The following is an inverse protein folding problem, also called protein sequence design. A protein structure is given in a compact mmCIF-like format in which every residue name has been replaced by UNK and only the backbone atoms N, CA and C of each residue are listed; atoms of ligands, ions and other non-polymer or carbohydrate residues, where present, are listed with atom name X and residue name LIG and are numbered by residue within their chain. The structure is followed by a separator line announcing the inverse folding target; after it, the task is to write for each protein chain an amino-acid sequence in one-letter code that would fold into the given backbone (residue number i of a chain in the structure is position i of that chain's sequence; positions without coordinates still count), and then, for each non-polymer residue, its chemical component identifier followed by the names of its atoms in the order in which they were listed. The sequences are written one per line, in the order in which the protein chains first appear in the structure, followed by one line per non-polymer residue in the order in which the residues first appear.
data_IF_467496433922
#
_entry.id   IF_467496433922
#
_cell.length_a   1.000
_cell.length_b   1.000
_cell.length_c   1.000
_cell.angle_alpha   90.00
_cell.angle_beta   90.00
_cell.angle_gamma   90.00
#
_symmetry.space_group_name_H-M   'P 1'
#
loop_
_entity.id
_entity.type
_entity.pdbx_description
1 polymer ?
#
# COMPACT_ATOMS: atom_id res chain seq x y z
N UNK A 1 9.08 22.44 -14.36
CA UNK A 1 8.33 22.38 -13.64
C UNK A 1 8.05 21.71 -13.12
N UNK A 2 7.05 21.07 -11.92
CA UNK A 2 7.16 20.31 -10.91
C UNK A 2 5.81 19.12 -11.33
N UNK A 3 6.34 17.90 -11.18
CA UNK A 3 5.26 16.61 -11.17
C UNK A 3 5.10 15.86 -10.59
N UNK A 4 3.80 15.50 -9.67
CA UNK A 4 3.99 14.82 -8.51
C UNK A 4 2.84 13.68 -9.46
N UNK A 5 3.40 12.83 -8.67
CA UNK A 5 2.90 11.01 -9.23
C UNK A 5 2.17 10.96 -7.42
N UNK A 6 1.06 9.83 -7.76
CA UNK A 6 0.74 9.33 -6.61
C UNK A 6 1.37 8.10 -7.04
N UNK A 7 1.07 7.23 -5.90
CA UNK A 7 1.33 5.41 -5.73
C UNK A 7 0.83 4.95 -6.30
N UNK A 8 -0.49 4.56 -5.85
CA UNK A 8 -1.29 3.08 -5.91
C UNK A 8 -2.35 3.55 -6.95
N UNK A 9 -2.65 2.79 -7.62
CA UNK A 9 -3.54 2.55 -8.86
C UNK A 9 -2.74 3.42 -9.91
N UNK A 10 -1.87 4.48 -9.52
CA UNK A 10 -0.52 5.67 -10.94
C UNK A 10 0.24 4.75 -10.85
N UNK A 11 1.18 4.66 -10.00
CA UNK A 11 2.58 4.35 -10.43
C UNK A 11 2.41 2.37 -11.04
N UNK A 12 2.22 2.11 -9.32
CA UNK A 12 1.69 0.73 -9.06
C UNK A 12 0.52 -0.17 -8.37
N UNK A 13 -0.14 -0.73 -9.59
CA UNK A 13 -1.54 -1.49 -9.30
C UNK A 13 -1.59 -1.94 -8.04
N UNK A 14 -2.79 -1.41 -7.20
CA UNK A 14 -3.23 -2.20 -6.29
C UNK A 14 -4.23 -3.05 -6.10
N UNK A 15 -4.65 -3.71 -5.41
CA UNK A 15 -6.27 -4.89 -5.17
C UNK A 15 -6.13 -5.29 -3.89
N UNK A 16 -7.13 -4.44 -3.15
CA UNK A 16 -7.31 -5.38 -2.18
C UNK A 16 -8.26 -6.52 -2.02
N UNK A 17 -8.61 -6.71 -3.14
CA UNK A 17 -9.01 -8.59 -2.86
C UNK A 17 -8.11 -9.44 -2.80
N UNK A 18 -7.09 -9.34 -3.15
CA UNK A 18 -5.76 -9.86 -2.87
C UNK A 18 -5.67 -10.10 -1.30
N UNK A 19 -5.51 -9.03 -1.11
CA UNK A 19 -5.16 -8.44 1.10
C UNK A 19 -6.44 -9.71 1.40
N UNK A 20 -7.55 -9.47 0.81
CA UNK A 20 -9.18 -10.95 1.37
C UNK A 20 -8.92 -11.78 0.53
N UNK A 21 -8.18 -11.77 -0.25
CA UNK A 21 -8.02 -13.95 -0.60
C UNK A 21 -7.00 -14.11 0.32
N UNK A 22 -5.97 -13.36 0.54
CA UNK A 22 -5.15 -14.29 1.65
C UNK A 22 -5.22 -14.11 2.93
N UNK A 23 -5.88 -13.36 3.60
CA UNK A 23 -6.64 -13.94 4.93
C UNK A 23 -7.57 -15.03 4.77
N UNK A 24 -8.36 -14.73 3.80
CA UNK A 24 -9.79 -15.98 3.41
C UNK A 24 -9.18 -17.32 3.96
N UNK A 25 -7.93 -17.75 3.19
CA UNK A 25 -7.14 -18.75 2.61
C UNK A 25 -6.06 -19.05 4.42
N UNK A 26 -5.69 -17.99 4.59
CA UNK A 26 -5.10 -18.15 6.27
C UNK A 26 -6.54 -18.56 7.26
N UNK A 27 -7.87 -17.54 7.39
CA UNK A 27 -8.73 -18.18 8.39
C UNK A 27 -9.91 -18.99 8.37
N UNK A 28 -10.19 -19.65 6.91
CA UNK A 28 -11.20 -19.95 6.11
C UNK A 28 -12.60 -19.83 5.91
N UNK A 29 -12.19 -18.23 6.63
CA UNK A 29 -13.62 -17.57 6.26
C UNK A 29 -14.11 -17.00 4.71
N UNK A 30 -15.03 -17.42 4.48
CA UNK A 30 -15.24 -16.80 3.15
C UNK A 30 -15.10 -15.45 2.34
N UNK A 31 -13.97 -15.51 1.34
CA UNK A 31 -13.92 -14.64 0.49
C UNK A 31 -15.11 -13.21 0.75
N UNK A 32 -16.34 -13.74 0.48
CA UNK A 32 -17.38 -12.68 0.27
C UNK A 32 -17.83 -12.41 1.84
N UNK A 33 -17.38 -12.94 2.57
CA UNK A 33 -18.05 -12.20 4.06
C UNK A 33 -16.94 -11.08 4.64
N UNK A 34 -15.59 -11.58 4.27
CA UNK A 34 -14.57 -10.61 4.33
C UNK A 34 -14.59 -9.60 3.77
N UNK A 35 -15.55 -9.21 2.45
CA UNK A 35 -15.86 -8.18 1.22
C UNK A 35 -16.52 -7.47 1.92
N UNK A 36 -17.58 -7.76 2.71
CA UNK A 36 -18.53 -7.69 3.13
C UNK A 36 -18.30 -6.47 4.35
N UNK A 37 -17.06 -6.98 5.07
CA UNK A 37 -16.98 -6.11 6.61
C UNK A 37 -15.43 -5.37 6.44
N UNK A 38 -15.05 -5.79 5.10
CA UNK A 38 -14.24 -4.98 4.70
C UNK A 38 -14.29 -3.60 4.72
N UNK A 39 -13.97 -2.54 5.36
CA UNK A 39 -14.13 -1.19 5.08
C UNK A 39 -12.68 -0.30 5.36
N UNK A 40 -12.66 1.06 4.98
CA UNK A 40 -11.05 2.06 5.63
C UNK A 40 -11.99 2.73 6.35
N UNK A 41 -11.93 1.98 7.79
CA UNK A 41 -12.31 2.66 8.79
C UNK A 41 -11.22 4.08 9.82
N UNK A 42 -11.52 4.39 10.58
CA UNK A 42 -10.78 5.08 11.15
C UNK A 42 -9.12 4.81 11.86
N UNK A 43 -9.27 3.78 11.77
CA UNK A 43 -7.84 2.94 12.64
C UNK A 43 -7.14 2.96 11.09
N UNK A 44 -7.79 2.68 9.77
CA UNK A 44 -6.83 2.89 8.15
C UNK A 44 -6.12 3.73 7.90
N UNK A 45 -7.30 5.27 8.48
CA UNK A 45 -6.58 6.53 8.31
C UNK A 45 -5.81 7.17 9.50
N UNK A 46 -5.84 6.72 10.34
CA UNK A 46 -4.57 6.59 11.67
C UNK A 46 -3.67 6.08 11.09
N UNK A 47 -3.47 4.77 10.81
CA UNK A 47 -2.51 4.20 10.36
C UNK A 47 -1.59 5.13 9.04
N UNK A 48 -2.37 5.41 8.23
CA UNK A 48 -1.42 5.60 7.29
C UNK A 48 -1.41 7.52 7.51
N UNK A 49 -1.40 7.78 8.34
CA UNK A 49 -1.09 9.03 8.94
C UNK A 49 -0.11 9.09 10.05
N UNK A 50 0.65 7.91 10.19
CA UNK A 50 1.31 7.44 11.41
C UNK A 50 0.74 7.69 13.07
N UNK A 51 -0.18 7.97 13.28
CA UNK A 51 -0.89 8.14 14.70
C UNK A 51 -0.90 6.52 15.20
N UNK A 52 -0.90 5.89 14.97
CA UNK A 52 -0.79 4.21 15.21
C UNK A 52 0.21 3.61 14.92
N UNK A 53 0.72 2.68 15.57
CA UNK A 53 2.12 1.82 15.17
C UNK A 53 0.93 0.11 14.37
N UNK A 54 1.98 -0.23 13.31
CA UNK A 54 1.45 -1.56 12.45
C UNK A 54 0.83 -2.70 13.68
N UNK A 55 1.01 -2.84 14.86
CA UNK A 55 0.46 -4.04 15.99
C UNK A 55 -1.03 -3.45 16.09
N UNK A 56 -1.09 -2.01 16.61
CA UNK A 56 -2.35 -1.58 17.18
C UNK A 56 -3.58 -1.28 15.66
N UNK A 57 -2.63 -1.32 14.68
CA UNK A 57 -3.64 -1.11 13.48
C UNK A 57 -4.22 -2.63 13.01
N UNK A 58 -3.21 -3.40 12.99
CA UNK A 58 -3.36 -4.80 12.95
C UNK A 58 -4.48 -5.38 13.39
N UNK A 59 -4.04 -5.38 15.40
CA UNK A 59 -5.21 -5.53 16.28
C UNK A 59 -6.91 -4.96 16.19
N UNK A 60 -6.68 -3.77 15.79
CA UNK A 60 -7.94 -2.92 15.45
C UNK A 60 -8.49 -3.91 14.56
N UNK A 61 -7.98 -3.53 13.16
CA UNK A 61 -8.70 -4.30 11.96
C UNK A 61 -9.36 -5.92 12.39
N UNK A 62 -8.39 -6.95 13.20
CA UNK A 62 -8.28 -7.95 13.37
C UNK A 62 -9.72 -8.47 14.51
N UNK A 63 -10.02 -7.29 15.19
CA UNK A 63 -10.79 -7.13 15.93
C UNK A 63 -12.21 -6.80 15.17
N UNK A 64 -12.35 -5.41 14.35
CA UNK A 64 -13.30 -5.71 13.82
C UNK A 64 -13.64 -6.28 12.73
N UNK A 65 -13.03 -6.70 12.21
CA UNK A 65 -13.48 -7.94 10.91
C UNK A 65 -13.73 -9.50 11.89
N UNK A 66 -13.18 -9.48 13.07
CA UNK A 66 -13.61 -10.77 13.58
C UNK A 66 -12.13 -12.12 12.89
N UNK A 67 -11.56 -11.69 12.72
CA UNK A 67 -10.13 -12.14 12.44
C UNK A 67 -9.17 -13.05 13.14
N UNK A 68 -9.28 -14.16 13.36
CA UNK A 68 -8.19 -14.78 14.19
C UNK A 68 -7.14 -15.02 13.64
N UNK A 69 -6.37 -13.54 13.23
CA UNK A 69 -5.23 -13.68 12.06
C UNK A 69 -4.03 -13.28 13.78
N UNK A 70 -2.51 -13.66 13.63
CA UNK A 70 -1.56 -12.98 14.27
C UNK A 70 -1.66 -12.03 13.51
N UNK A 71 -0.33 -11.05 14.33
CA UNK A 71 0.41 -10.08 13.53
C UNK A 71 0.92 -10.20 11.71
N UNK A 72 1.98 -11.77 11.92
CA UNK A 72 2.61 -11.85 11.10
C UNK A 72 1.56 -12.19 10.18
N UNK A 73 0.60 -13.15 10.08
CA UNK A 73 -0.46 -13.49 9.03
C UNK A 73 -0.86 -12.39 8.30
N UNK A 74 -1.41 -11.46 9.64
CA UNK A 74 -2.19 -9.94 8.94
C UNK A 74 -1.32 -9.48 8.35
N UNK A 75 0.01 -8.96 8.69
CA UNK A 75 1.13 -8.57 7.61
C UNK A 75 1.92 -9.10 6.60
N UNK A 76 1.15 -10.74 6.47
CA UNK A 76 1.71 -11.05 5.18
C UNK A 76 0.57 -10.81 4.28
N UNK A 77 -0.61 -11.05 4.43
CA UNK A 77 -1.92 -10.68 3.97
C UNK A 77 -2.00 -9.30 3.62
N UNK A 78 -1.42 -8.19 4.50
CA UNK A 78 -1.71 -6.88 3.79
C UNK A 78 -0.47 -6.52 3.20
N UNK A 79 0.23 -7.07 2.91
CA UNK A 79 1.34 -7.17 2.14
C UNK A 79 0.67 -7.05 0.15
N UNK A 80 0.27 -8.45 0.66
CA UNK A 80 -0.78 -8.99 -1.08
C UNK A 80 -1.24 -7.85 -1.78
N UNK A 81 -1.32 -6.22 -1.60
CA UNK A 81 -2.43 -5.53 -2.07
C UNK A 81 -1.56 -4.77 -3.37
N UNK A 82 -0.21 -5.26 -3.45
CA UNK A 82 0.55 -4.65 -4.27
C UNK A 82 0.38 -5.75 -5.59
N UNK A 83 0.16 -5.15 -6.84
CA UNK A 83 -0.55 -6.34 -7.91
C UNK A 83 0.76 -6.15 -8.82
N UNK A 84 1.02 -5.52 -9.49
CA UNK A 84 2.12 -5.01 -10.65
C UNK A 84 3.03 -3.59 -10.75
N UNK A 85 3.94 -3.11 -10.83
CA UNK A 85 4.41 -1.80 -11.53
C UNK A 85 3.78 -1.79 -13.21
N UNK A 86 3.36 -0.17 -13.34
CA UNK A 86 3.29 0.41 -14.32
C UNK A 86 4.44 1.06 -15.19
N UNK A 87 5.11 0.30 -15.90
CA UNK A 87 6.34 0.21 -16.71
C UNK A 87 5.95 1.80 -17.42
N UNK A 88 4.54 1.89 -18.17
CA UNK A 88 4.22 2.97 -19.75
C UNK A 88 4.48 4.31 -18.26
N UNK A 89 4.12 4.33 -16.93
CA UNK A 89 3.88 5.49 -15.72
C UNK A 89 5.95 6.01 -15.51
N UNK A 90 6.48 4.86 -15.31
CA UNK A 90 7.89 4.68 -14.75
C UNK A 90 8.81 5.83 -16.29
N UNK A 91 8.37 5.13 -17.47
CA UNK A 91 8.88 5.45 -18.52
C UNK A 91 8.46 7.40 -18.83
N UNK A 92 7.28 7.58 -18.43
CA UNK A 92 6.31 8.88 -18.06
C UNK A 92 7.72 10.06 -17.46
N UNK A 93 8.11 9.13 -15.89
CA UNK A 93 8.84 9.86 -15.21
C UNK A 93 10.32 10.57 -15.69
N UNK A 94 10.91 9.38 -16.26
CA UNK A 94 11.78 9.51 -16.93
C UNK A 94 12.21 10.45 -17.61
N UNK A 95 11.48 10.40 -18.57
CA UNK A 95 10.95 11.31 -19.85
C UNK A 95 11.13 13.06 -19.51
N UNK A 96 10.14 13.12 -18.37
CA UNK A 96 9.92 14.17 -17.78
C UNK A 96 11.06 15.16 -16.94
N UNK A 97 11.92 13.98 -16.28
CA UNK A 97 13.43 14.29 -15.52
C UNK A 97 14.88 14.48 -16.75
N UNK A 98 14.68 13.89 -17.78
CA UNK A 98 15.56 13.81 -19.01
C UNK A 98 14.91 15.58 -19.81
N UNK A 99 13.58 16.57 -19.05
CA UNK A 99 13.56 17.04 -20.23
C UNK A 99 13.79 18.33 -19.13
N UNK A 100 14.21 18.28 -18.30
CA UNK A 100 14.89 18.94 -17.05
C UNK A 100 13.86 19.25 -15.73
N UNK A 101 12.61 18.74 -16.16
CA UNK A 101 11.67 18.69 -14.94
C UNK A 101 11.74 18.24 -13.31
N UNK A 102 11.36 18.52 -12.36
CA UNK A 102 11.42 17.75 -11.12
C UNK A 102 10.29 16.90 -11.22
N UNK A 103 10.50 15.84 -10.73
CA UNK A 103 9.41 14.76 -10.91
C UNK A 103 9.70 14.24 -8.99
N UNK A 104 8.34 14.12 -8.39
CA UNK A 104 8.32 13.49 -6.97
C UNK A 104 7.03 12.60 -6.88
N UNK A 105 6.94 11.90 -5.95
CA UNK A 105 5.84 10.95 -5.63
C UNK A 105 5.60 11.47 -4.47
N UNK A 106 4.04 11.34 -4.30
CA UNK A 106 3.66 11.85 -3.25
C UNK A 106 2.12 10.82 -2.54
N UNK A 107 2.26 9.48 -2.11
CA UNK A 107 1.47 8.69 -1.68
C UNK A 107 0.66 8.81 -0.57
N UNK A 108 -0.18 8.39 -0.23
CA UNK A 108 -1.20 8.28 1.18
C UNK A 108 -0.52 6.32 1.15
N UNK A 109 0.28 5.83 2.09
CA UNK A 109 0.65 4.77 2.62
C UNK A 109 0.68 4.83 3.62
N UNK A 110 0.95 3.29 4.42
CA UNK A 110 1.32 2.86 6.16
C UNK A 110 2.94 2.36 5.80
N UNK A 111 3.78 2.41 6.85
CA UNK A 111 4.81 1.69 7.17
C UNK A 111 4.85 -0.09 6.88
N UNK A 112 3.77 -0.92 7.13
CA UNK A 112 3.50 -2.62 6.70
C UNK A 112 3.68 -2.11 5.31
N UNK A 113 3.62 -1.32 4.40
CA UNK A 113 3.60 -1.08 2.94
C UNK A 113 5.04 -0.72 2.68
N UNK A 114 5.36 0.46 3.09
CA UNK A 114 7.00 0.68 2.86
C UNK A 114 8.03 -0.28 3.17
N UNK A 115 8.04 -1.58 4.00
CA UNK A 115 8.84 -2.28 4.00
C UNK A 115 9.11 -3.19 2.98
N UNK A 116 8.15 -3.50 2.11
CA UNK A 116 8.08 -4.19 1.24
C UNK A 116 8.22 -3.33 -0.07
N UNK A 117 7.08 -2.64 -0.43
CA UNK A 117 7.17 -2.16 -2.16
C UNK A 117 8.79 -1.49 -2.83
N UNK A 118 9.73 -1.06 -1.34
CA UNK A 118 11.05 -0.65 -2.52
C UNK A 118 11.86 -1.55 -2.55
N UNK A 119 11.97 -2.88 -1.85
CA UNK A 119 12.54 -4.06 -2.75
C UNK A 119 11.76 -4.24 -3.87
N UNK A 120 10.34 -4.46 -3.96
CA UNK A 120 9.60 -5.35 -5.19
C UNK A 120 9.75 -3.84 -6.28
N UNK A 121 9.87 -2.74 -6.04
CA UNK A 121 10.05 -1.89 -7.47
C UNK A 121 10.61 -0.92 -6.99
N UNK A 122 11.90 -1.37 -7.25
CA UNK A 122 13.61 0.02 -7.11
C UNK A 122 13.15 0.85 -8.13
N UNK A 123 12.86 0.58 -9.53
CA UNK A 123 12.52 1.72 -10.48
C UNK A 123 11.40 2.93 -9.82
N UNK A 124 11.04 2.85 -9.05
CA UNK A 124 10.03 3.99 -8.57
C UNK A 124 10.48 5.08 -7.91
N UNK A 125 12.11 4.48 -7.08
CA UNK A 125 13.34 5.37 -6.59
C UNK A 125 13.62 6.13 -7.65
N UNK A 126 14.46 4.94 -8.77
CA UNK A 126 15.13 5.52 -9.87
C UNK A 126 14.40 6.80 -10.34
N UNK A 127 12.86 6.59 -10.86
CA UNK A 127 12.01 7.59 -11.49
C UNK A 127 11.97 8.49 -10.86
N UNK A 128 12.08 9.02 -9.96
CA UNK A 128 11.49 9.85 -8.74
C UNK A 128 13.08 10.92 -8.01
N UNK A 129 12.51 11.86 -7.71
CA UNK A 129 13.59 12.98 -7.20
C UNK A 129 13.64 12.82 -5.84
N UNK A 130 12.19 12.57 -5.32
CA UNK A 130 11.96 12.56 -3.50
C UNK A 130 10.91 11.83 -3.61
N UNK A 131 10.05 11.08 -2.35
CA UNK A 131 9.29 10.32 -2.43
C UNK A 131 8.90 11.04 -0.85
N UNK A 132 7.33 11.67 -1.21
CA UNK A 132 6.76 11.72 0.26
C UNK A 132 5.82 10.92 0.54
N UNK A 133 5.66 10.31 1.84
CA UNK A 133 5.11 9.36 2.22
C UNK A 133 4.02 9.82 3.26
N UNK A 134 2.72 9.77 3.81
CA UNK A 134 1.78 10.02 4.73
C UNK A 134 2.39 10.06 6.63
N UNK A 135 2.78 9.18 6.35
CA UNK A 135 3.10 8.48 7.59
C UNK A 135 4.76 8.52 8.02
N UNK A 136 5.37 9.70 7.40
CA UNK A 136 7.09 10.22 7.31
C UNK A 136 7.00 11.97 7.50
#
# INVERSE_FOLDING_TARGET
MLYIFDLGNVIVDIDFNRVLGAWSDLTRIPLASLKKSFHMGEAFHQHERGEISDEAFAEALCHEMALPLSYEQFSHGWQAVFVALRPEVIAIMHKLREQGHRVVVLSNTNRLHTTFWPEEYPEIRDAADHIYLSQD
#
